data_IF_303348050171
#
_entry.id   IF_303348050171
#
_cell.length_a   1.000
_cell.length_b   1.000
_cell.length_c   1.000
_cell.angle_alpha   90.00
_cell.angle_beta   90.00
_cell.angle_gamma   90.00
#
_symmetry.space_group_name_H-M   'P 1'
#
loop_
_entity.id
_entity.type
_entity.pdbx_description
1 polymer ?
2 non-polymer ?
3 water ?
#
# COMPACT_ATOMS: atom_id res chain seq x y z
N UNK A 8 -15.50 -12.18 10.73
CA UNK A 8 -15.17 -10.82 10.23
C UNK A 8 -14.13 -10.96 9.12
N UNK A 9 -14.52 -10.68 7.86
CA UNK A 9 -13.55 -10.82 6.76
C UNK A 9 -12.31 -9.93 6.92
N UNK A 10 -12.42 -8.80 7.62
CA UNK A 10 -11.28 -7.92 7.86
C UNK A 10 -10.22 -8.51 8.82
N UNK A 11 -10.71 -9.27 9.80
CA UNK A 11 -9.81 -9.97 10.72
C UNK A 11 -9.20 -11.17 9.98
N UNK A 12 -10.02 -11.84 9.16
CA UNK A 12 -9.53 -13.00 8.37
C UNK A 12 -8.44 -12.51 7.39
N UNK A 13 -8.59 -11.28 6.90
CA UNK A 13 -7.62 -10.68 5.99
C UNK A 13 -6.25 -10.57 6.65
N UNK A 14 -6.19 -9.86 7.80
CA UNK A 14 -4.93 -9.72 8.53
C UNK A 14 -4.39 -11.09 8.95
N UNK A 15 -5.24 -11.98 9.39
CA UNK A 15 -4.81 -13.32 9.72
C UNK A 15 -4.15 -14.06 8.54
N UNK A 16 -4.65 -13.86 7.33
CA UNK A 16 -4.03 -14.48 6.14
C UNK A 16 -2.62 -13.95 5.97
N UNK A 17 -2.39 -12.67 6.28
CA UNK A 17 -1.06 -12.08 6.20
C UNK A 17 -0.11 -12.68 7.22
N UNK A 18 -0.62 -13.01 8.40
CA UNK A 18 0.23 -13.64 9.38
C UNK A 18 0.67 -14.99 8.81
N UNK A 19 -0.24 -15.73 8.18
CA UNK A 19 0.09 -17.03 7.63
C UNK A 19 1.00 -16.95 6.38
N UNK A 20 0.81 -15.92 5.58
CA UNK A 20 1.49 -15.77 4.30
C UNK A 20 2.76 -14.90 4.31
N UNK A 21 3.13 -14.38 5.48
CA UNK A 21 4.20 -13.39 5.56
C UNK A 21 5.52 -13.90 4.99
N UNK A 22 5.89 -15.12 5.32
CA UNK A 22 7.16 -15.66 4.86
C UNK A 22 7.16 -15.87 3.35
N UNK A 23 6.07 -16.38 2.83
CA UNK A 23 5.91 -16.59 1.40
C UNK A 23 6.01 -15.24 0.69
N UNK A 24 5.45 -14.21 1.32
CA UNK A 24 5.45 -12.86 0.80
C UNK A 24 6.88 -12.26 0.74
N UNK A 25 7.63 -12.39 1.82
CA UNK A 25 9.02 -11.91 1.87
C UNK A 25 9.79 -12.51 0.71
N UNK A 26 9.70 -13.83 0.60
CA UNK A 26 10.42 -14.55 -0.44
C UNK A 26 10.00 -14.08 -1.84
N UNK A 27 8.70 -13.96 -2.08
CA UNK A 27 8.19 -13.53 -3.39
C UNK A 27 8.64 -12.12 -3.79
N UNK A 28 8.48 -11.18 -2.87
CA UNK A 28 8.84 -9.81 -3.12
C UNK A 28 10.34 -9.59 -3.28
N UNK A 29 11.17 -10.21 -2.44
CA UNK A 29 12.61 -10.00 -2.47
C UNK A 29 13.34 -10.78 -3.55
N UNK A 30 12.82 -11.95 -3.86
CA UNK A 30 13.45 -12.81 -4.83
C UNK A 30 13.04 -12.40 -6.23
N UNK A 31 12.06 -11.49 -6.34
CA UNK A 31 11.62 -10.92 -7.62
C UNK A 31 10.63 -11.78 -8.39
N UNK A 32 9.84 -12.57 -7.63
CA UNK A 32 8.83 -13.48 -8.17
C UNK A 32 7.58 -12.80 -8.84
N UNK A 33 7.30 -11.55 -8.51
CA UNK A 33 6.11 -10.84 -9.01
C UNK A 33 6.50 -9.94 -10.19
N UNK A 34 6.22 -10.42 -11.39
CA UNK A 34 6.58 -9.76 -12.64
C UNK A 34 6.02 -8.32 -12.78
N UNK A 35 4.76 -8.12 -12.40
CA UNK A 35 4.16 -6.78 -12.50
C UNK A 35 4.94 -5.73 -11.71
N UNK A 36 5.50 -6.15 -10.58
CA UNK A 36 6.25 -5.26 -9.70
C UNK A 36 7.54 -4.82 -10.33
N UNK A 37 8.33 -5.78 -10.77
CA UNK A 37 9.62 -5.41 -11.37
C UNK A 37 9.50 -4.73 -12.73
N UNK A 38 8.43 -5.04 -13.47
CA UNK A 38 8.27 -4.44 -14.78
C UNK A 38 7.55 -3.09 -14.78
N UNK A 39 6.67 -2.85 -13.82
CA UNK A 39 5.86 -1.63 -13.85
C UNK A 39 5.57 -0.93 -12.53
N UNK A 40 5.04 -1.67 -11.56
CA UNK A 40 4.47 -0.99 -10.39
C UNK A 40 5.43 -0.44 -9.34
N UNK A 41 6.58 -1.10 -9.13
CA UNK A 41 7.58 -0.56 -8.19
C UNK A 41 8.02 0.86 -8.63
N UNK A 42 8.34 0.98 -9.92
CA UNK A 42 8.79 2.23 -10.50
C UNK A 42 7.69 3.30 -10.45
N UNK A 43 6.46 2.88 -10.77
CA UNK A 43 5.32 3.78 -10.81
C UNK A 43 5.12 4.50 -9.46
N UNK A 44 5.06 3.75 -8.36
CA UNK A 44 4.89 4.38 -7.03
C UNK A 44 6.13 5.20 -6.63
N UNK A 45 7.32 4.66 -6.89
CA UNK A 45 8.57 5.36 -6.57
C UNK A 45 8.65 6.73 -7.26
N UNK A 46 8.39 6.77 -8.56
CA UNK A 46 8.39 7.99 -9.31
C UNK A 46 7.29 8.97 -8.84
N UNK A 47 6.10 8.46 -8.50
CA UNK A 47 5.03 9.32 -8.01
C UNK A 47 5.44 9.97 -6.66
N UNK A 48 6.15 9.22 -5.83
CA UNK A 48 6.63 9.75 -4.56
C UNK A 48 7.76 10.75 -4.77
N UNK A 49 8.77 10.37 -5.54
CA UNK A 49 9.94 11.23 -5.75
C UNK A 49 9.56 12.55 -6.42
N UNK A 50 8.55 12.49 -7.28
CA UNK A 50 8.02 13.67 -7.98
C UNK A 50 7.53 14.74 -7.03
N UNK A 51 7.09 14.36 -5.84
CA UNK A 51 6.62 15.36 -4.88
C UNK A 51 7.71 15.89 -3.95
N UNK A 52 8.92 15.36 -4.09
CA UNK A 52 10.06 15.75 -3.29
C UNK A 52 9.77 15.80 -1.79
N UNK A 53 9.22 14.70 -1.25
CA UNK A 53 8.94 14.72 0.18
C UNK A 53 10.21 14.63 0.99
N UNK A 54 10.17 15.10 2.23
CA UNK A 54 11.27 14.92 3.14
C UNK A 54 10.96 13.81 4.16
N UNK A 55 9.68 13.66 4.50
CA UNK A 55 9.19 12.66 5.48
C UNK A 55 8.05 11.89 4.90
N UNK A 56 8.17 10.58 4.83
CA UNK A 56 7.17 9.72 4.25
C UNK A 56 6.79 8.60 5.22
N UNK A 57 5.50 8.31 5.31
CA UNK A 57 5.00 7.17 6.06
C UNK A 57 4.51 6.17 5.03
N UNK A 58 5.04 4.96 5.10
CA UNK A 58 4.66 3.84 4.23
C UNK A 58 3.69 2.97 5.04
N UNK A 59 2.43 3.06 4.67
CA UNK A 59 1.32 2.42 5.33
C UNK A 59 1.11 1.03 4.80
N UNK A 60 1.25 0.04 5.69
CA UNK A 60 1.21 -1.35 5.26
C UNK A 60 2.47 -1.63 4.49
N UNK A 61 3.62 -1.25 5.09
CA UNK A 61 4.92 -1.33 4.45
C UNK A 61 5.44 -2.71 4.11
N UNK A 62 4.83 -3.75 4.68
CA UNK A 62 5.29 -5.09 4.45
C UNK A 62 6.73 -5.27 4.88
N UNK A 63 7.49 -6.02 4.07
CA UNK A 63 8.91 -6.26 4.36
C UNK A 63 9.86 -5.08 4.04
N UNK A 64 9.34 -3.92 3.65
CA UNK A 64 10.12 -2.69 3.55
C UNK A 64 10.84 -2.31 2.28
N UNK A 65 10.55 -2.97 1.15
CA UNK A 65 11.26 -2.66 -0.10
C UNK A 65 11.17 -1.15 -0.44
N UNK A 66 10.02 -0.55 -0.19
CA UNK A 66 9.84 0.88 -0.50
C UNK A 66 10.56 1.81 0.48
N UNK A 67 10.59 1.44 1.76
CA UNK A 67 11.37 2.13 2.75
C UNK A 67 12.82 2.17 2.30
N UNK A 68 13.33 1.05 1.81
CA UNK A 68 14.74 0.96 1.34
C UNK A 68 14.97 1.80 0.07
N UNK A 69 14.05 1.74 -0.88
CA UNK A 69 14.15 2.49 -2.12
C UNK A 69 14.15 3.99 -1.82
N UNK A 70 13.32 4.44 -0.87
CA UNK A 70 13.28 5.85 -0.47
C UNK A 70 14.54 6.26 0.31
N UNK A 71 15.00 5.40 1.23
CA UNK A 71 16.24 5.67 1.97
C UNK A 71 17.41 5.81 1.00
N UNK A 72 17.46 4.96 -0.02
CA UNK A 72 18.54 5.01 -1.00
C UNK A 72 18.57 6.37 -1.72
N UNK A 73 17.46 7.11 -1.72
CA UNK A 73 17.40 8.43 -2.35
C UNK A 73 17.40 9.59 -1.35
N UNK A 74 17.80 9.30 -0.12
CA UNK A 74 17.89 10.32 0.89
C UNK A 74 16.62 10.77 1.58
N UNK A 75 15.54 10.01 1.40
CA UNK A 75 14.27 10.36 2.02
C UNK A 75 14.09 9.61 3.35
N UNK A 76 13.64 10.32 4.39
CA UNK A 76 13.31 9.71 5.67
C UNK A 76 11.97 9.03 5.55
N UNK A 77 11.97 7.68 5.56
CA UNK A 77 10.76 6.92 5.42
C UNK A 77 10.53 6.14 6.69
N UNK A 78 9.31 6.20 7.22
CA UNK A 78 8.90 5.48 8.40
C UNK A 78 7.89 4.46 7.91
N UNK A 79 7.99 3.23 8.37
CA UNK A 79 7.02 2.26 7.97
C UNK A 79 6.09 1.85 9.11
N UNK A 80 4.89 1.41 8.75
CA UNK A 80 3.96 0.80 9.72
C UNK A 80 3.29 -0.41 9.06
N UNK A 81 3.15 -1.49 9.81
CA UNK A 81 2.50 -2.70 9.33
C UNK A 81 1.93 -3.49 10.50
N UNK A 82 0.90 -4.28 10.20
CA UNK A 82 0.23 -5.06 11.21
C UNK A 82 0.75 -6.47 11.41
N UNK A 83 1.74 -6.88 10.65
CA UNK A 83 2.28 -8.22 10.80
C UNK A 83 3.71 -8.20 11.32
N UNK A 84 3.96 -8.96 12.39
CA UNK A 84 5.26 -9.00 13.05
C UNK A 84 6.40 -9.57 12.21
N UNK A 85 6.14 -10.63 11.46
CA UNK A 85 7.18 -11.21 10.59
C UNK A 85 7.63 -10.21 9.56
N UNK A 86 6.68 -9.49 8.97
CA UNK A 86 7.04 -8.47 7.97
C UNK A 86 7.77 -7.28 8.59
N UNK A 87 7.27 -6.79 9.72
CA UNK A 87 7.89 -5.69 10.46
C UNK A 87 9.33 -6.05 10.87
N UNK A 88 9.51 -7.24 11.41
CA UNK A 88 10.82 -7.73 11.80
C UNK A 88 11.74 -7.79 10.61
N UNK A 89 11.26 -8.33 9.48
CA UNK A 89 12.07 -8.41 8.24
C UNK A 89 12.44 -7.01 7.73
N UNK A 90 11.51 -6.07 7.78
CA UNK A 90 11.78 -4.71 7.34
C UNK A 90 12.87 -4.11 8.20
N UNK A 91 12.74 -4.27 9.52
CA UNK A 91 13.76 -3.75 10.44
C UNK A 91 15.11 -4.42 10.25
N UNK A 92 15.16 -5.74 10.06
CA UNK A 92 16.44 -6.44 9.91
C UNK A 92 17.14 -6.04 8.60
N UNK A 93 16.38 -5.57 7.60
CA UNK A 93 16.93 -5.18 6.31
C UNK A 93 17.38 -3.73 6.21
N UNK A 94 17.15 -2.89 7.22
CA UNK A 94 17.49 -1.45 7.10
C UNK A 94 17.67 -0.66 8.39
N UNK A 95 18.08 0.61 8.27
CA UNK A 95 18.30 1.46 9.44
C UNK A 95 17.01 2.16 9.91
N UNK A 96 16.01 2.18 9.06
CA UNK A 96 14.78 2.89 9.40
C UNK A 96 13.87 2.37 10.51
N UNK A 97 12.96 3.25 10.89
CA UNK A 97 11.91 3.10 11.90
C UNK A 97 10.74 2.37 11.24
N UNK A 98 10.29 1.30 11.86
CA UNK A 98 9.13 0.53 11.42
C UNK A 98 8.30 0.29 12.67
N UNK A 99 7.03 0.64 12.60
CA UNK A 99 6.14 0.43 13.72
C UNK A 99 5.20 -0.74 13.50
N UNK A 100 4.91 -1.47 14.59
CA UNK A 100 3.85 -2.50 14.56
C UNK A 100 2.52 -1.86 14.97
N UNK A 101 1.54 -1.91 14.08
CA UNK A 101 0.18 -1.37 14.33
C UNK A 101 -0.82 -1.95 13.36
N UNK A 102 -2.03 -2.24 13.83
CA UNK A 102 -3.08 -2.65 12.90
C UNK A 102 -3.74 -1.40 12.37
N UNK A 103 -4.39 -1.52 11.23
CA UNK A 103 -5.18 -0.44 10.66
C UNK A 103 -6.30 -0.02 11.59
N UNK A 104 -6.90 -0.96 12.32
CA UNK A 104 -7.96 -0.63 13.28
C UNK A 104 -7.38 0.27 14.39
N UNK A 105 -6.18 -0.05 14.87
CA UNK A 105 -5.48 0.82 15.83
C UNK A 105 -5.19 2.20 15.22
N UNK A 106 -4.70 2.23 13.99
CA UNK A 106 -4.38 3.52 13.35
C UNK A 106 -5.61 4.38 13.09
N UNK A 107 -6.72 3.75 12.70
CA UNK A 107 -8.00 4.45 12.45
C UNK A 107 -8.45 5.18 13.68
N UNK A 108 -8.13 4.65 14.86
CA UNK A 108 -8.46 5.27 16.13
C UNK A 108 -7.30 5.99 16.80
N UNK A 109 -6.18 6.17 16.09
CA UNK A 109 -5.00 6.91 16.63
C UNK A 109 -4.50 6.28 17.92
N UNK A 110 -4.56 4.95 18.02
CA UNK A 110 -4.17 4.23 19.23
C UNK A 110 -2.65 3.87 19.32
N UNK A 111 -1.92 3.98 18.21
CA UNK A 111 -0.51 3.64 18.15
C UNK A 111 0.24 4.82 17.56
N UNK A 112 1.23 5.35 18.30
CA UNK A 112 2.02 6.46 17.75
C UNK A 112 2.91 6.00 16.60
N UNK A 113 2.78 6.66 15.45
CA UNK A 113 3.60 6.31 14.29
C UNK A 113 4.27 7.54 13.69
N UNK A 114 4.34 8.61 14.47
CA UNK A 114 4.85 9.88 13.98
C UNK A 114 3.74 10.73 13.35
N UNK A 115 4.06 12.00 13.08
CA UNK A 115 3.12 12.88 12.41
C UNK A 115 3.86 13.90 11.54
N UNK A 116 3.12 14.85 10.96
CA UNK A 116 3.72 15.87 10.07
C UNK A 116 4.46 15.24 8.89
N UNK A 117 3.83 14.27 8.27
CA UNK A 117 4.37 13.62 7.10
C UNK A 117 4.03 14.47 5.86
N UNK A 118 5.01 14.60 4.97
CA UNK A 118 4.82 15.25 3.68
C UNK A 118 3.98 14.37 2.79
N UNK A 119 4.16 13.06 2.97
CA UNK A 119 3.48 12.11 2.11
C UNK A 119 3.25 10.80 2.82
N UNK A 120 2.09 10.19 2.58
CA UNK A 120 1.78 8.87 3.11
C UNK A 120 1.50 7.97 1.89
N UNK A 121 2.18 6.84 1.81
CA UNK A 121 1.95 5.95 0.68
C UNK A 121 1.39 4.63 1.12
N UNK A 122 0.51 4.09 0.29
CA UNK A 122 -0.11 2.79 0.50
C UNK A 122 0.02 2.01 -0.82
N UNK A 123 0.96 1.09 -0.85
CA UNK A 123 1.23 0.27 -2.04
C UNK A 123 0.62 -1.12 -1.91
N UNK A 124 -0.52 -1.31 -2.58
CA UNK A 124 -1.27 -2.56 -2.55
C UNK A 124 -1.53 -3.00 -1.12
N UNK A 125 -1.83 -2.01 -0.26
CA UNK A 125 -1.96 -2.24 1.16
C UNK A 125 -3.36 -2.02 1.73
N UNK A 126 -4.31 -1.55 0.92
CA UNK A 126 -5.64 -1.24 1.38
C UNK A 126 -6.58 -2.19 0.65
N UNK A 127 -6.84 -3.31 1.29
CA UNK A 127 -7.59 -4.42 0.73
C UNK A 127 -8.83 -4.76 1.53
N UNK A 128 -9.17 -3.91 2.50
CA UNK A 128 -10.30 -4.13 3.36
C UNK A 128 -11.49 -3.27 2.93
N UNK A 129 -12.62 -3.49 3.59
CA UNK A 129 -13.86 -2.87 3.23
C UNK A 129 -14.07 -1.45 3.76
N UNK A 130 -13.88 -1.25 5.04
CA UNK A 130 -14.18 0.07 5.64
C UNK A 130 -12.86 0.81 5.81
N UNK A 131 -12.53 1.66 4.83
CA UNK A 131 -11.24 2.35 4.76
C UNK A 131 -11.29 3.85 5.04
N UNK A 132 -12.48 4.43 5.07
CA UNK A 132 -12.64 5.87 5.25
C UNK A 132 -12.04 6.40 6.56
N UNK A 133 -12.29 5.71 7.67
CA UNK A 133 -11.75 6.14 8.95
C UNK A 133 -10.24 6.06 8.97
N UNK A 134 -9.66 5.03 8.35
CA UNK A 134 -8.21 4.92 8.24
C UNK A 134 -7.65 6.09 7.40
N UNK A 135 -8.23 6.31 6.23
CA UNK A 135 -7.82 7.41 5.38
C UNK A 135 -7.95 8.78 6.09
N UNK A 136 -9.02 8.97 6.87
CA UNK A 136 -9.20 10.22 7.60
C UNK A 136 -8.10 10.34 8.65
N UNK A 137 -7.77 9.24 9.31
CA UNK A 137 -6.69 9.22 10.31
C UNK A 137 -5.35 9.60 9.64
N UNK A 139 -4.94 11.48 6.91
CA UNK A 139 -5.03 12.91 6.61
C UNK A 139 -4.52 13.75 7.77
N UNK A 140 -4.98 13.43 8.96
CA UNK A 140 -4.58 14.09 10.22
C UNK A 140 -3.06 14.05 10.39
N UNK A 141 -2.43 12.99 9.89
CA UNK A 141 -0.97 12.86 9.98
C UNK A 141 -0.18 13.62 8.89
N UNK A 142 -0.88 14.22 7.93
CA UNK A 142 -0.23 14.98 6.86
C UNK A 142 -0.04 16.44 7.21
N UNK A 143 1.08 17.02 6.80
CA UNK A 143 1.24 18.46 6.90
C UNK A 143 0.24 19.12 5.92
N UNK A 144 -0.03 20.43 6.10
CA UNK A 144 -0.89 21.07 5.10
C UNK A 144 -0.24 20.97 3.69
N UNK A 145 -1.05 20.57 2.72
CA UNK A 145 -0.58 20.38 1.35
C UNK A 145 0.10 19.02 1.14
N UNK A 146 0.17 18.19 2.18
CA UNK A 146 0.77 16.87 2.04
C UNK A 146 -0.14 15.99 1.22
N UNK A 147 0.34 14.81 0.84
CA UNK A 147 -0.43 13.93 -0.01
C UNK A 147 -0.42 12.48 0.40
N UNK A 148 -1.52 11.83 0.08
CA UNK A 148 -1.67 10.40 0.16
C UNK A 148 -1.48 9.88 -1.26
N UNK A 149 -0.60 8.88 -1.43
CA UNK A 149 -0.36 8.21 -2.71
C UNK A 149 -0.80 6.75 -2.54
N UNK A 150 -1.78 6.32 -3.31
CA UNK A 150 -2.27 4.95 -3.22
C UNK A 150 -2.03 4.24 -4.54
N UNK A 151 -1.41 3.08 -4.50
CA UNK A 151 -1.32 2.25 -5.68
C UNK A 151 -2.10 0.98 -5.33
N UNK A 152 -3.00 0.58 -6.22
CA UNK A 152 -3.83 -0.54 -5.97
C UNK A 152 -4.09 -1.34 -7.26
N UNK A 153 -4.63 -2.53 -7.08
CA UNK A 153 -4.97 -3.35 -8.24
C UNK A 153 -5.95 -2.54 -9.11
N UNK A 154 -5.82 -2.62 -10.42
CA UNK A 154 -6.71 -1.83 -11.27
C UNK A 154 -8.12 -2.41 -11.22
N UNK A 155 -9.15 -1.64 -10.77
CA UNK A 155 -10.50 -2.19 -10.64
C UNK A 155 -11.05 -2.90 -11.88
N UNK A 156 -10.76 -2.34 -13.05
CA UNK A 156 -11.22 -2.92 -14.29
C UNK A 156 -10.46 -4.19 -14.65
N UNK A 157 -9.16 -4.23 -14.39
CA UNK A 157 -8.37 -5.43 -14.66
C UNK A 157 -8.71 -6.59 -13.75
N UNK A 158 -9.11 -6.34 -12.52
CA UNK A 158 -9.39 -7.43 -11.60
C UNK A 158 -10.90 -7.65 -11.32
N UNK A 159 -11.78 -7.01 -12.11
CA UNK A 159 -13.24 -7.09 -11.92
C UNK A 159 -13.74 -8.52 -12.11
N UNK A 160 -13.10 -9.26 -12.99
CA UNK A 160 -13.41 -10.67 -13.22
C UNK A 160 -14.91 -10.84 -13.54
N UNK A 161 -15.44 -9.97 -14.40
CA UNK A 161 -16.85 -10.04 -14.81
C UNK A 161 -17.89 -9.63 -13.78
N UNK A 162 -17.46 -9.12 -12.63
CA UNK A 162 -18.40 -8.69 -11.59
C UNK A 162 -17.96 -7.33 -11.09
N UNK A 163 -18.32 -6.27 -11.81
CA UNK A 163 -17.91 -4.92 -11.42
C UNK A 163 -18.89 -4.36 -10.38
N UNK A 164 -18.67 -4.76 -9.14
CA UNK A 164 -19.50 -4.39 -8.01
C UNK A 164 -18.70 -4.58 -6.74
N UNK A 165 -18.83 -3.64 -5.81
CA UNK A 165 -18.12 -3.74 -4.53
C UNK A 165 -18.49 -5.06 -3.83
N UNK A 166 -17.51 -5.69 -3.20
CA UNK A 166 -17.78 -6.96 -2.51
C UNK A 166 -16.52 -7.74 -2.19
N UNK A 167 -16.64 -8.66 -1.24
CA UNK A 167 -15.54 -9.51 -0.82
C UNK A 167 -15.23 -10.56 -1.86
N UNK A 168 -13.95 -10.85 -1.98
CA UNK A 168 -13.45 -11.84 -2.87
C UNK A 168 -12.39 -12.62 -2.14
N UNK A 169 -11.87 -13.62 -2.83
CA UNK A 169 -10.81 -14.43 -2.29
C UNK A 169 -9.70 -14.70 -3.30
N UNK A 170 -8.49 -14.36 -2.89
CA UNK A 170 -7.26 -14.59 -3.67
C UNK A 170 -6.61 -15.90 -3.21
N UNK A 171 -6.41 -16.81 -4.15
CA UNK A 171 -5.80 -18.10 -3.87
C UNK A 171 -4.26 -18.11 -4.03
N UNK A 172 -3.72 -17.07 -4.66
CA UNK A 172 -2.28 -16.93 -5.03
C UNK A 172 -1.82 -18.02 -6.01
N UNK A 173 -2.72 -18.51 -6.85
CA UNK A 173 -2.41 -19.57 -7.82
C UNK A 173 -1.12 -19.34 -8.64
N UNK A 174 -0.89 -18.12 -9.12
CA UNK A 174 0.32 -17.91 -9.94
C UNK A 174 1.67 -17.72 -9.20
N UNK A 175 1.62 -17.60 -7.87
CA UNK A 175 2.77 -17.27 -7.04
C UNK A 175 3.60 -18.46 -6.58
N UNK A 176 4.91 -18.29 -6.67
CA UNK A 176 5.86 -19.28 -6.15
C UNK A 176 5.68 -19.27 -4.64
N UNK A 177 5.81 -20.44 -4.05
CA UNK A 177 5.65 -20.64 -2.62
C UNK A 177 4.31 -21.29 -2.29
N UNK A 178 4.03 -21.48 -1.00
CA UNK A 178 2.81 -22.08 -0.51
C UNK A 178 2.02 -21.00 0.27
N UNK A 179 0.75 -20.84 -0.09
CA UNK A 179 -0.10 -19.76 0.38
C UNK A 179 -1.46 -20.18 0.92
N UNK A 180 -1.97 -19.44 1.88
CA UNK A 180 -3.32 -19.60 2.38
C UNK A 180 -4.15 -18.57 1.64
N UNK A 181 -5.44 -18.88 1.36
CA UNK A 181 -6.28 -17.94 0.65
C UNK A 181 -6.42 -16.63 1.40
N UNK A 183 -8.86 -13.26 1.93
CA UNK A 183 -10.06 -12.51 1.60
C UNK A 183 -9.70 -11.02 1.37
N UNK A 184 -10.27 -10.42 0.34
CA UNK A 184 -9.96 -9.02 0.03
C UNK A 184 -11.21 -8.36 -0.53
N UNK A 185 -11.32 -7.05 -0.33
CA UNK A 185 -12.50 -6.32 -0.76
C UNK A 185 -12.29 -5.63 -2.10
N UNK A 186 -13.05 -6.05 -3.10
CA UNK A 186 -13.02 -5.43 -4.40
C UNK A 186 -13.87 -4.16 -4.35
N UNK A 187 -13.34 -3.03 -4.83
CA UNK A 187 -14.13 -1.84 -4.92
C UNK A 187 -13.99 -1.20 -6.33
N UNK A 188 -15.06 -0.59 -6.80
CA UNK A 188 -15.07 0.08 -8.08
C UNK A 188 -14.26 1.41 -8.01
N UNK A 189 -13.95 1.97 -9.19
CA UNK A 189 -13.30 3.25 -9.30
C UNK A 189 -14.11 4.32 -8.56
N UNK A 190 -15.40 4.38 -8.82
CA UNK A 190 -16.28 5.39 -8.20
C UNK A 190 -16.19 5.25 -6.67
N UNK A 191 -16.15 4.02 -6.19
CA UNK A 191 -16.09 3.76 -4.76
C UNK A 191 -14.76 4.23 -4.12
N UNK A 192 -13.63 4.05 -4.82
CA UNK A 192 -12.35 4.58 -4.35
C UNK A 192 -12.39 6.10 -4.24
N UNK A 193 -12.89 6.76 -5.26
CA UNK A 193 -12.94 8.21 -5.26
C UNK A 193 -13.91 8.76 -4.21
N UNK A 194 -15.03 8.07 -4.00
CA UNK A 194 -15.94 8.41 -2.93
C UNK A 194 -15.21 8.32 -1.56
N UNK A 195 -14.44 7.26 -1.35
CA UNK A 195 -13.73 7.03 -0.08
C UNK A 195 -12.76 8.16 0.17
N UNK A 196 -12.01 8.57 -0.87
CA UNK A 196 -11.07 9.67 -0.75
C UNK A 196 -11.80 10.94 -0.33
N UNK A 197 -12.90 11.22 -1.01
CA UNK A 197 -13.70 12.37 -0.74
C UNK A 197 -14.25 12.39 0.68
N UNK A 199 -13.07 10.97 3.20
CA UNK A 199 -11.93 11.07 4.11
C UNK A 199 -11.33 12.49 4.14
N UNK A 200 -11.91 13.41 3.37
CA UNK A 200 -11.47 14.80 3.30
C UNK A 200 -10.27 14.98 2.39
N UNK A 201 -10.07 14.06 1.45
CA UNK A 201 -8.93 14.14 0.56
C UNK A 201 -9.40 14.45 -0.86
N UNK A 202 -8.64 15.31 -1.53
CA UNK A 202 -8.94 15.70 -2.93
C UNK A 202 -8.02 15.02 -3.96
N UNK A 203 -8.60 14.29 -4.90
CA UNK A 203 -7.82 13.63 -5.95
C UNK A 203 -7.11 14.67 -6.80
N UNK A 204 -5.79 14.64 -6.90
CA UNK A 204 -5.08 15.58 -7.74
C UNK A 204 -4.39 14.88 -8.90
N UNK A 205 -4.32 13.56 -8.90
CA UNK A 205 -3.68 12.87 -10.00
C UNK A 205 -4.12 11.44 -10.05
N UNK A 206 -4.33 10.92 -11.25
CA UNK A 206 -4.71 9.55 -11.44
C UNK A 206 -3.91 8.98 -12.60
N UNK A 207 -3.25 7.84 -12.36
CA UNK A 207 -2.50 7.19 -13.42
C UNK A 207 -2.90 5.73 -13.38
N UNK A 208 -2.66 5.06 -14.50
CA UNK A 208 -2.93 3.66 -14.68
C UNK A 208 -1.66 3.02 -15.25
N UNK A 209 -0.66 2.78 -14.38
CA UNK A 209 0.59 2.20 -14.86
C UNK A 209 0.37 0.93 -15.70
N UNK A 210 1.05 0.85 -16.81
CA UNK A 210 0.86 -0.20 -17.78
C UNK A 210 2.13 -0.41 -18.58
N UNK A 211 2.60 -1.65 -18.67
CA UNK A 211 3.80 -1.94 -19.43
C UNK A 211 3.53 -1.68 -20.91
N UNK A 212 4.51 -1.11 -21.64
CA UNK A 212 4.35 -0.87 -23.09
C UNK A 212 3.82 -2.04 -23.91
N UNK A 213 4.13 -3.27 -23.50
CA UNK A 213 3.66 -4.46 -24.20
C UNK A 213 2.43 -5.09 -23.56
N UNK A 214 1.84 -4.45 -22.54
CA UNK A 214 0.62 -4.97 -21.92
C UNK A 214 -0.60 -4.31 -22.58
N UNK A 215 -1.69 -5.07 -22.64
CA UNK A 215 -2.95 -4.60 -23.20
C UNK A 215 -3.85 -4.02 -22.11
N UNK A 216 -3.60 -4.39 -20.86
CA UNK A 216 -4.36 -3.92 -19.74
C UNK A 216 -3.44 -3.22 -18.72
N UNK A 217 -4.00 -2.25 -17.97
CA UNK A 217 -3.15 -1.65 -16.95
C UNK A 217 -2.83 -2.64 -15.83
N UNK A 218 -1.67 -2.47 -15.21
CA UNK A 218 -1.25 -3.28 -14.07
C UNK A 218 -1.75 -2.74 -12.74
N UNK A 219 -2.04 -1.45 -12.66
CA UNK A 219 -2.51 -0.89 -11.40
C UNK A 219 -3.26 0.41 -11.63
N UNK A 220 -3.81 0.95 -10.54
CA UNK A 220 -4.44 2.26 -10.50
C UNK A 220 -3.63 3.02 -9.44
N UNK A 221 -3.12 4.19 -9.80
CA UNK A 221 -2.29 4.97 -8.88
C UNK A 221 -2.92 6.35 -8.75
N UNK A 223 -3.14 10.08 -6.41
CA UNK A 223 -2.53 11.01 -5.45
C UNK A 223 -3.69 11.93 -5.04
N UNK A 224 -3.87 12.08 -3.74
CA UNK A 224 -4.92 12.91 -3.15
C UNK A 224 -4.30 13.82 -2.10
N UNK A 225 -4.71 15.08 -2.11
CA UNK A 225 -4.20 16.08 -1.18
C UNK A 225 -5.13 16.43 -0.07
N UNK A 226 -4.46 16.78 1.03
CA UNK A 226 -5.11 17.19 2.24
C UNK A 226 -5.75 18.53 1.97
N UNK A 227 -7.10 18.52 1.85
CA UNK A 227 -8.00 19.70 1.65
C UNK A 227 -9.01 19.42 0.49
#
# INVERSE_FOLDING_TARGET
GXEPIXRNPEDALLDSWHQNAQAWIDAVRHGAIESRRQVTDQAILLAILGRQPERVLDLGCGEGWLLRALADRGIEAVGVDGDRTLVDAARAAGAGEVHLASYAQLAEAKVPVGKDYDLICANFALLHQDIIELLSAXRTLLVPGGALVIQTLHPWSVADGDYQDGWREESFAGFAGDWQPXPWYFRTLASWLNALDXAGLRLVSLQEPQHPQSAVPQSLLXVAERH
#
